data_IF_863283630651
#
_entry.id   IF_863283630651
#
_cell.length_a   1.000
_cell.length_b   1.000
_cell.length_c   1.000
_cell.angle_alpha   90.00
_cell.angle_beta   90.00
_cell.angle_gamma   90.00
#
_symmetry.space_group_name_H-M   'P 1'
#
loop_
_entity.id
_entity.type
_entity.pdbx_description
1 polymer ?
#
# COMPACT_ATOMS: atom_id res chain seq x y z
N UNK A 1 -30.64 34.93 -38.92
CA UNK A 1 -29.60 34.03 -37.77
C UNK A 1 -28.94 33.15 -38.61
N UNK A 2 -27.58 32.75 -39.00
CA UNK A 2 -27.11 31.87 -40.16
C UNK A 2 -27.29 30.25 -39.39
N UNK A 3 -27.95 29.37 -40.30
CA UNK A 3 -27.96 27.46 -39.76
C UNK A 3 -26.38 27.12 -39.04
N UNK A 4 -25.36 28.04 -39.84
CA UNK A 4 -24.14 27.24 -39.32
C UNK A 4 -23.89 27.47 -38.14
N UNK A 5 -24.06 28.86 -37.72
CA UNK A 5 -23.75 29.28 -36.60
C UNK A 5 -24.40 28.70 -35.37
N UNK A 6 -25.96 28.46 -35.72
CA UNK A 6 -26.60 27.72 -34.89
C UNK A 6 -26.12 26.25 -34.28
N UNK A 7 -25.28 25.64 -35.56
CA UNK A 7 -24.60 24.13 -35.48
C UNK A 7 -23.64 24.13 -34.66
N UNK A 8 -22.56 25.49 -35.24
CA UNK A 8 -21.67 25.26 -34.23
C UNK A 8 -21.67 25.53 -32.87
N UNK A 9 -22.43 26.46 -32.43
CA UNK A 9 -22.61 26.57 -30.78
C UNK A 9 -23.51 25.33 -30.57
N UNK A 10 -24.28 23.97 -31.12
CA UNK A 10 -25.03 23.16 -31.05
C UNK A 10 -23.96 22.01 -30.38
N UNK A 11 -22.77 21.87 -31.74
CA UNK A 11 -21.63 20.84 -31.54
C UNK A 11 -21.00 21.67 -30.23
N UNK A 12 -20.47 22.80 -29.94
CA UNK A 12 -19.49 23.13 -28.75
C UNK A 12 -20.21 22.53 -27.62
N UNK A 13 -21.77 23.00 -27.70
CA UNK A 13 -22.29 22.41 -25.94
C UNK A 13 -22.21 21.13 -26.24
N UNK A 14 -22.51 19.96 -26.94
CA UNK A 14 -22.43 18.74 -26.72
C UNK A 14 -20.63 18.27 -27.08
N UNK A 15 -19.72 18.94 -27.10
CA UNK A 15 -18.42 18.36 -26.68
C UNK A 15 -18.26 18.78 -25.03
N UNK A 16 -18.89 19.76 -25.14
CA UNK A 16 -18.21 20.19 -23.47
C UNK A 16 -19.18 19.38 -22.33
N UNK A 17 -20.16 19.15 -22.97
CA UNK A 17 -21.16 18.22 -21.94
C UNK A 17 -20.42 16.57 -22.01
N UNK A 18 -20.03 16.40 -23.26
CA UNK A 18 -19.41 14.92 -22.81
C UNK A 18 -17.55 15.14 -22.28
N UNK A 19 -16.98 16.26 -22.08
CA UNK A 19 -15.93 16.49 -21.58
C UNK A 19 -16.33 16.24 -20.26
N UNK A 20 -17.35 17.01 -19.98
CA UNK A 20 -17.34 17.44 -18.07
C UNK A 20 -18.16 15.92 -17.69
N UNK A 21 -18.79 15.10 -18.59
CA UNK A 21 -19.06 13.63 -18.23
C UNK A 21 -17.91 13.16 -17.92
N UNK A 22 -17.13 12.80 -18.30
CA UNK A 22 -15.93 11.83 -18.39
C UNK A 22 -15.23 12.45 -16.82
N UNK A 23 -15.04 13.53 -16.73
CA UNK A 23 -14.24 13.74 -16.02
C UNK A 23 -14.97 13.74 -14.58
N UNK A 24 -16.40 13.50 -14.59
CA UNK A 24 -17.08 12.89 -13.36
C UNK A 24 -17.29 12.05 -12.77
N UNK A 25 -17.12 10.77 -14.16
CA UNK A 25 -17.07 9.51 -13.56
C UNK A 25 -15.57 9.03 -13.04
N UNK A 26 -14.08 9.94 -13.50
CA UNK A 26 -12.78 9.38 -12.65
C UNK A 26 -12.98 9.79 -11.29
N UNK A 27 -13.86 10.64 -10.37
CA UNK A 27 -13.43 11.32 -9.31
C UNK A 27 -13.99 9.81 -8.17
N UNK A 28 -12.88 8.96 -7.84
CA UNK A 28 -14.31 8.25 -6.33
C UNK A 28 -14.27 9.69 -5.12
N UNK A 29 -15.08 9.11 -5.39
CA UNK A 29 -15.67 9.93 -3.56
C UNK A 29 -15.24 9.38 -3.03
N UNK A 30 -14.35 8.61 -2.56
CA UNK A 30 -13.64 8.66 -1.23
C UNK A 30 -12.27 9.09 -1.63
N UNK A 31 -11.77 9.28 -2.57
CA UNK A 31 -10.32 10.15 -2.44
C UNK A 31 -10.45 11.37 -1.91
N UNK A 32 -9.76 11.36 -0.75
CA UNK A 32 -9.60 12.78 -0.01
C UNK A 32 -8.16 12.87 0.17
N UNK A 33 -7.35 14.12 -0.11
CA UNK A 33 -6.28 14.29 0.29
C UNK A 33 -5.86 14.09 1.55
N UNK A 34 -5.09 13.58 1.63
CA UNK A 34 -3.99 13.24 3.31
C UNK A 34 -4.64 11.85 3.68
N UNK A 35 -5.35 11.05 2.61
CA UNK A 35 -5.98 10.14 2.92
C UNK A 35 -5.38 8.96 2.20
N UNK A 36 -4.48 8.27 2.46
CA UNK A 36 -3.37 7.26 1.88
C UNK A 36 -3.28 5.90 2.53
N UNK A 37 -4.49 5.56 1.82
CA UNK A 37 -4.69 3.79 2.33
C UNK A 37 -4.31 2.61 1.41
N UNK A 38 -4.18 1.90 1.29
CA UNK A 38 -3.63 0.87 0.21
C UNK A 38 -5.08 -0.30 0.43
N UNK A 39 -5.71 -0.33 1.02
CA UNK A 39 -7.40 -1.24 1.29
C UNK A 39 -8.02 0.03 1.90
N UNK A 40 -9.01 0.63 0.92
CA UNK A 40 -10.07 1.23 1.10
C UNK A 40 -11.28 0.90 1.88
N UNK A 41 -11.58 -0.25 1.72
CA UNK A 41 -12.90 -1.09 2.33
C UNK A 41 -12.24 -2.84 2.90
N UNK A 42 -13.04 -3.05 3.75
CA UNK A 42 -12.29 -4.13 4.86
C UNK A 42 -13.78 -4.97 4.83
N UNK A 43 -13.54 -6.33 4.67
CA UNK A 43 -14.79 -6.96 4.43
C UNK A 43 -14.90 -7.24 5.92
N UNK A 44 -15.94 -7.64 6.61
CA UNK A 44 -16.40 -8.09 7.99
C UNK A 44 -16.27 -9.50 8.12
N UNK A 45 -16.04 -10.12 9.03
CA UNK A 45 -16.29 -11.25 9.55
C UNK A 45 -17.55 -11.95 8.98
N UNK A 46 -17.85 -12.83 8.14
CA UNK A 46 -18.49 -13.64 7.49
C UNK A 46 -18.72 -13.10 5.91
N UNK A 47 -18.48 -12.12 5.82
CA UNK A 47 -18.51 -11.18 4.29
C UNK A 47 -17.93 -12.46 3.35
N UNK A 48 -17.19 -13.23 3.76
CA UNK A 48 -16.81 -13.72 2.70
C UNK A 48 -17.08 -15.08 2.42
N UNK A 49 -18.23 -15.56 3.42
CA UNK A 49 -18.79 -16.39 2.84
C UNK A 49 -19.87 -16.44 1.79
N UNK A 50 -20.20 -15.44 1.36
CA UNK A 50 -21.68 -14.68 0.48
C UNK A 50 -21.05 -13.73 -0.23
N UNK A 51 -19.25 -13.76 -0.50
CA UNK A 51 -18.90 -12.70 -1.84
C UNK A 51 -18.37 -13.76 -2.98
N UNK A 52 -18.86 -13.49 -4.08
CA UNK A 52 -18.39 -14.36 -5.48
C UNK A 52 -16.93 -14.75 -5.02
N UNK A 53 -16.28 -15.99 -5.26
CA UNK A 53 -15.31 -16.36 -5.06
C UNK A 53 -14.27 -15.86 -6.18
N UNK A 54 -14.32 -14.91 -7.52
CA UNK A 54 -14.00 -14.39 -8.06
C UNK A 54 -13.50 -12.90 -7.59
N UNK A 55 -14.49 -12.24 -6.80
CA UNK A 55 -14.41 -11.16 -5.95
C UNK A 55 -12.85 -11.65 -5.01
N UNK A 56 -13.24 -12.62 -4.10
CA UNK A 56 -12.56 -12.75 -3.28
C UNK A 56 -11.13 -13.04 -3.52
N UNK A 57 -10.60 -13.52 -4.82
CA UNK A 57 -9.55 -13.70 -5.74
C UNK A 57 -8.82 -12.19 -5.56
N UNK A 58 -9.65 -11.88 -6.69
CA UNK A 58 -9.31 -10.06 -6.95
C UNK A 58 -8.91 -9.25 -5.19
N UNK A 59 -9.77 -9.53 -4.64
CA UNK A 59 -9.57 -8.84 -2.90
C UNK A 59 -8.12 -9.03 -2.39
N UNK A 60 -8.44 -10.19 -2.83
CA UNK A 60 -7.04 -11.21 -2.06
C UNK A 60 -5.61 -10.76 -2.59
N UNK A 61 -5.89 -10.41 -3.83
CA UNK A 61 -5.00 -10.02 -4.99
C UNK A 61 -4.51 -8.33 -4.55
N UNK A 62 -5.39 -7.28 -4.32
CA UNK A 62 -5.30 -6.33 -3.79
C UNK A 62 -4.16 -5.97 -2.17
N UNK A 63 -5.05 -6.83 -1.17
CA UNK A 63 -3.96 -7.53 -0.06
C UNK A 63 -2.72 -7.98 -0.07
N UNK A 64 -2.50 -8.78 -1.04
CA UNK A 64 -1.02 -9.27 -1.49
C UNK A 64 0.12 -8.65 -1.29
N UNK A 65 -0.38 -7.09 -2.53
CA UNK A 65 0.50 -6.33 -2.93
C UNK A 65 0.00 -5.41 -2.33
N UNK A 66 -0.75 -4.98 -1.22
CA UNK A 66 -0.94 -3.69 -0.24
C UNK A 66 0.03 -3.21 0.46
N UNK A 67 0.93 -2.25 0.32
CA UNK A 67 1.44 -1.30 1.40
C UNK A 67 0.98 -0.79 1.93
N UNK A 68 0.36 -1.18 3.14
CA UNK A 68 0.12 -0.55 3.95
C UNK A 68 0.48 0.19 4.70
N UNK A 69 0.21 1.33 5.08
CA UNK A 69 0.38 2.94 5.76
C UNK A 69 -0.13 3.09 7.29
N UNK A 70 0.65 4.18 7.99
CA UNK A 70 0.22 4.03 9.22
C UNK A 70 -1.23 4.42 9.47
N UNK A 71 -2.21 4.71 8.40
CA UNK A 71 -3.67 4.95 8.77
C UNK A 71 -4.32 4.00 8.91
N UNK A 72 -3.15 3.03 8.33
CA UNK A 72 -4.20 1.03 8.43
C UNK A 72 -3.73 0.50 9.25
N UNK A 73 -3.24 1.17 10.17
CA UNK A 73 -2.23 0.84 11.24
C UNK A 73 -0.82 -0.54 11.02
N UNK A 74 -0.38 0.12 9.84
CA UNK A 74 1.06 -0.39 9.35
C UNK A 74 2.07 0.19 10.63
N UNK A 75 3.26 -0.66 10.89
CA UNK A 75 4.44 -1.28 11.54
C UNK A 75 3.64 -1.80 12.84
N UNK A 76 5.14 -1.66 13.77
CA UNK A 76 5.07 -2.51 15.44
C UNK A 76 5.94 -1.62 16.13
N UNK A 77 6.04 -0.15 16.63
CA UNK A 77 6.59 0.71 17.15
C UNK A 77 7.58 -0.16 18.07
N UNK A 78 6.86 -1.15 19.10
CA UNK A 78 7.86 -1.58 19.78
C UNK A 78 7.62 -3.23 19.68
N UNK A 79 8.12 -3.42 18.38
CA UNK A 79 8.44 -5.24 17.83
C UNK A 79 9.09 -4.96 16.92
N UNK A 80 10.31 -6.13 16.86
CA UNK A 80 10.82 -6.75 16.00
C UNK A 80 10.27 -7.47 14.66
N UNK A 81 10.55 -7.62 13.15
CA UNK A 81 10.00 -8.11 12.33
C UNK A 81 9.82 -9.40 12.77
N UNK A 82 10.34 -10.27 13.72
CA UNK A 82 10.17 -11.07 14.35
C UNK A 82 9.11 -11.08 15.49
N UNK A 83 8.14 -10.36 15.72
CA UNK A 83 7.17 -10.61 16.73
C UNK A 83 7.91 -9.96 18.06
N UNK A 84 9.21 -10.37 18.32
CA UNK A 84 9.86 -10.11 19.57
C UNK A 84 9.87 -8.47 19.79
N UNK A 85 10.10 -8.41 21.34
CA UNK A 85 10.13 -7.04 22.11
C UNK A 85 11.70 -6.72 21.41
N UNK A 86 11.34 -5.04 21.02
CA UNK A 86 12.76 -4.39 21.09
C UNK A 86 14.18 -4.27 21.79
N UNK A 87 15.13 -4.59 21.54
CA UNK A 87 16.02 -4.42 22.27
C UNK A 87 16.61 -3.37 23.18
N UNK A 88 16.13 -2.40 22.66
CA UNK A 88 15.88 -1.11 23.77
C UNK A 88 14.42 -0.49 23.03
N UNK A 89 13.90 -0.39 24.58
CA UNK A 89 12.14 -0.20 24.36
C UNK A 89 11.79 1.84 24.28
N UNK A 90 13.32 2.23 24.65
CA UNK A 90 13.25 3.37 24.89
C UNK A 90 13.58 4.18 23.43
N UNK A 91 13.66 3.69 22.84
CA UNK A 91 14.48 3.76 20.98
C UNK A 91 12.72 3.38 19.94
N UNK A 92 11.68 3.25 20.19
CA UNK A 92 10.40 2.44 19.39
C UNK A 92 10.65 3.16 18.10
N UNK A 93 10.29 2.34 17.10
CA UNK A 93 10.67 2.25 15.13
C UNK A 93 9.62 3.17 15.71
N UNK A 94 9.54 4.29 15.17
CA UNK A 94 8.78 5.63 14.64
C UNK A 94 9.39 6.15 13.79
N UNK A 95 9.25 7.40 13.18
CA UNK A 95 10.01 8.10 12.15
C UNK A 95 11.15 8.52 12.46
N UNK A 96 12.65 8.42 12.06
CA UNK A 96 13.20 7.98 10.87
C UNK A 96 13.38 6.64 11.13
N UNK A 97 13.41 5.99 11.91
CA UNK A 97 13.70 4.40 12.26
C UNK A 97 12.53 3.75 11.82
N UNK A 98 11.44 3.86 11.13
CA UNK A 98 10.92 2.95 10.82
C UNK A 98 10.65 3.36 9.21
N UNK A 99 11.40 3.64 8.76
CA UNK A 99 12.07 3.99 7.28
C UNK A 99 13.74 3.37 6.83
N UNK A 100 13.40 1.98 6.68
CA UNK A 100 14.56 1.11 5.81
C UNK A 100 13.92 -0.11 4.90
N UNK A 101 15.00 -0.31 4.29
CA UNK A 101 14.15 -1.09 3.23
C UNK A 101 14.22 -3.07 3.33
N UNK A 102 15.35 -3.41 4.84
CA UNK A 102 16.00 -3.87 5.11
C UNK A 102 14.84 -4.56 5.75
N UNK A 103 14.34 -4.15 7.09
CA UNK A 103 13.56 -4.11 8.54
C UNK A 103 12.46 -3.54 8.94
N UNK A 104 12.13 -2.48 7.97
CA UNK A 104 11.23 -1.28 8.37
C UNK A 104 9.92 -1.93 7.33
N UNK A 105 8.99 -1.23 8.15
CA UNK A 105 7.50 -0.97 7.45
C UNK A 105 7.20 -0.76 6.21
N UNK A 106 8.03 -0.57 5.43
CA UNK A 106 8.33 0.07 3.77
C UNK A 106 8.43 -1.52 2.69
N UNK A 107 9.20 -2.21 3.53
CA UNK A 107 9.18 -3.57 3.04
C UNK A 107 8.17 -4.90 4.01
N UNK A 108 6.52 -4.22 3.75
CA UNK A 108 5.51 -4.76 4.70
C UNK A 108 4.26 -5.30 3.63
N UNK A 109 4.42 -5.61 2.02
CA UNK A 109 3.71 -6.48 1.29
C UNK A 109 4.04 -8.07 1.25
N UNK A 110 2.86 -8.63 0.78
CA UNK A 110 3.49 -10.16 0.45
C UNK A 110 4.00 -10.64 -0.26
N UNK A 111 3.37 -9.58 -1.48
CA UNK A 111 4.36 -9.19 -2.93
C UNK A 111 5.84 -8.33 -2.56
N UNK A 112 6.16 -8.33 -1.92
CA UNK A 112 7.99 -8.37 -1.62
C UNK A 112 8.79 -9.18 -1.90
N UNK A 113 8.54 -10.26 -0.80
CA UNK A 113 9.08 -11.70 -1.34
C UNK A 113 8.58 -12.72 -1.99
N UNK A 114 7.45 -12.28 -2.44
CA UNK A 114 6.66 -13.44 -3.47
C UNK A 114 6.23 -12.58 -4.70
N UNK A 115 7.06 -12.73 -5.66
CA UNK A 115 6.83 -11.76 -6.89
C UNK A 115 7.47 -12.23 -8.36
N UNK A 116 8.33 -13.81 -8.11
CA UNK A 116 8.98 -13.88 -9.32
C UNK A 116 8.17 -15.44 -9.92
N UNK A 117 8.21 -15.96 -10.56
CA UNK A 117 8.08 -14.95 -12.12
C UNK A 117 6.51 -13.98 -12.29
N UNK A 118 5.96 -14.38 -11.10
CA UNK A 118 4.35 -13.39 -11.21
C UNK A 118 4.83 -13.28 -9.45
N UNK A 119 3.45 -12.04 -8.97
CA UNK A 119 3.07 -11.44 -7.70
C UNK A 119 2.18 -12.98 -6.93
N UNK A 120 2.69 -13.56 -5.68
CA UNK A 120 1.83 -15.10 -5.49
C UNK A 120 3.37 -15.87 -5.34
N UNK A 121 3.98 -16.16 -6.05
CA UNK A 121 5.15 -16.73 -6.37
C UNK A 121 6.23 -17.10 -5.66
N UNK A 122 7.36 -17.66 -6.18
CA UNK A 122 8.48 -17.84 -4.88
C UNK A 122 9.20 -15.89 -5.26
N UNK A 123 9.99 -15.55 -3.99
CA UNK A 123 11.00 -14.68 -4.65
C UNK A 123 12.40 -15.18 -5.21
N UNK A 124 13.07 -14.35 -5.63
CA UNK A 124 14.53 -14.58 -5.72
C UNK A 124 15.56 -14.42 -5.10
N UNK A 125 16.75 -14.72 -5.31
CA UNK A 125 17.37 -15.06 -4.09
C UNK A 125 17.98 -13.20 -3.61
N UNK A 126 17.73 -12.27 -3.94
CA UNK A 126 18.09 -11.20 -3.21
C UNK A 126 16.92 -11.52 -2.12
N UNK A 127 15.46 -11.34 -2.61
CA UNK A 127 14.52 -11.21 -1.15
C UNK A 127 14.64 -12.28 -0.24
N UNK A 128 15.19 -13.25 -0.45
CA UNK A 128 15.48 -14.11 0.95
C UNK A 128 17.13 -13.72 1.85
N UNK A 129 17.88 -13.32 1.07
CA UNK A 129 19.07 -12.91 2.46
C UNK A 129 19.40 -11.68 3.06
N UNK A 130 17.97 -11.20 3.30
CA UNK A 130 17.33 -9.95 4.11
C UNK A 130 16.30 -10.52 5.04
N UNK A 131 16.07 -11.66 4.89
CA UNK A 131 14.97 -12.69 5.66
C UNK A 131 15.66 -13.32 7.30
N UNK A 132 16.99 -12.62 7.45
CA UNK A 132 17.32 -11.99 9.04
C UNK A 132 17.69 -10.92 9.52
N UNK A 133 17.52 -10.04 8.58
CA UNK A 133 17.62 -8.64 9.41
C UNK A 133 16.59 -8.29 9.75
N UNK A 134 15.05 -8.53 9.82
CA UNK A 134 14.03 -8.67 10.62
C UNK A 134 14.69 -8.85 12.28
N UNK A 135 15.07 -9.63 12.92
CA UNK A 135 15.33 -10.40 14.18
C UNK A 135 15.77 -8.55 14.55
N UNK A 136 16.63 -7.88 13.93
CA UNK A 136 17.42 -6.39 14.56
C UNK A 136 16.09 -5.66 15.25
N UNK A 137 16.47 -4.51 15.63
CA UNK A 137 15.68 -3.48 15.85
C UNK A 137 15.07 -2.63 14.78
N UNK A 138 16.56 -2.78 14.33
CA UNK A 138 16.57 -1.59 12.93
C UNK A 138 17.78 -2.20 12.07
N UNK A 139 17.95 -2.58 11.22
CA UNK A 139 19.23 -2.64 10.16
C UNK A 139 19.62 -1.21 9.81
N UNK A 140 20.97 -0.95 10.30
CA UNK A 140 21.59 0.54 10.13
C UNK A 140 23.20 0.10 10.19
N UNK A 141 23.79 1.47 9.24
CA UNK A 141 25.36 1.11 8.60
C UNK A 141 26.06 1.92 9.45
N UNK A 142 25.04 2.61 10.15
CA UNK A 142 26.08 3.76 11.40
C UNK A 142 26.89 3.10 12.40
N UNK A 143 28.40 3.40 12.55
CA UNK A 143 29.29 2.53 13.24
C UNK A 143 29.45 2.87 14.48
N UNK A 144 28.10 3.95 14.71
CA UNK A 144 28.31 4.68 15.90
C UNK A 144 26.51 4.13 16.67
N UNK A 145 25.70 3.67 16.04
CA UNK A 145 24.62 3.58 16.53
C UNK A 145 25.20 2.73 18.14
N UNK A 146 24.23 3.37 18.90
CA UNK A 146 24.44 2.49 20.36
C UNK A 146 23.57 1.48 20.62
N UNK A 147 22.40 1.14 19.82
CA UNK A 147 21.16 0.31 20.20
C UNK A 147 21.97 -1.09 19.64
N UNK A 148 22.72 -2.05 20.74
CA UNK A 148 23.19 -3.47 20.31
C UNK A 148 22.30 -4.04 20.38
N UNK A 149 21.48 -4.54 18.72
CA UNK A 149 20.53 -5.54 18.09
C UNK A 149 21.46 -6.98 18.43
N UNK A 150 20.10 -7.70 19.47
CA UNK A 150 20.05 -9.14 19.23
C UNK A 150 19.48 -9.74 18.33
#
# INVERSE_FOLDING_TARGET
MNNTFRRCCQWLVAVSALASMTAALGQNPDAQIGREVAIPRHLQDGEEFNTPLSQLIQYGSQLFTAEFTIQEGAGRPLSKGTGAVLSDSSSPLVFPRNFDRVSSPDANACSGCHNVPVTGAGGDRVTEVFVLAQRFDRLTFDHTDPIGTR
#
